data_IF_273838111514
#
_entry.id   IF_273838111514
#
_cell.length_a   1.000
_cell.length_b   1.000
_cell.length_c   1.000
_cell.angle_alpha   90.00
_cell.angle_beta   90.00
_cell.angle_gamma   90.00
#
_symmetry.space_group_name_H-M   'P 1'
#
loop_
_entity.id
_entity.type
_entity.pdbx_description
1 polymer ?
#
# COMPACT_ATOMS: atom_id res chain seq x y z
N UNK A 1 21.67 -25.59 38.40
CA UNK A 1 21.00 -26.00 37.30
C UNK A 1 21.78 -25.39 35.88
N UNK A 2 21.88 -26.37 35.11
CA UNK A 2 22.42 -25.50 33.93
C UNK A 2 21.72 -25.55 32.62
N UNK A 3 21.95 -23.81 32.27
CA UNK A 3 21.33 -23.43 31.37
C UNK A 3 21.58 -24.14 30.34
N UNK A 4 20.40 -24.20 29.64
CA UNK A 4 20.26 -24.93 28.22
C UNK A 4 20.48 -22.99 27.22
N UNK A 5 21.45 -23.18 26.50
CA UNK A 5 21.46 -22.15 25.13
C UNK A 5 22.18 -23.21 24.17
N UNK A 6 21.39 -22.31 23.17
CA UNK A 6 22.11 -22.38 21.85
C UNK A 6 23.60 -22.00 21.37
N UNK A 7 24.98 -22.90 21.98
CA UNK A 7 26.21 -22.60 21.61
C UNK A 7 26.24 -22.63 20.01
N UNK A 8 26.90 -21.58 19.40
CA UNK A 8 27.00 -21.70 17.89
C UNK A 8 28.60 -22.74 18.12
N UNK A 9 28.55 -23.98 17.37
CA UNK A 9 30.02 -24.58 17.20
C UNK A 9 30.75 -24.03 16.32
N UNK A 10 32.18 -23.34 16.39
CA UNK A 10 32.99 -22.97 15.45
C UNK A 10 32.79 -24.10 14.16
N UNK A 11 32.23 -23.49 13.65
CA UNK A 11 32.35 -24.08 11.75
C UNK A 11 33.71 -24.11 10.97
N UNK A 12 34.37 -25.37 11.52
CA UNK A 12 35.69 -26.17 10.99
C UNK A 12 35.07 -25.83 9.66
N UNK A 13 35.73 -24.80 8.91
CA UNK A 13 35.84 -25.16 7.35
C UNK A 13 36.19 -25.95 6.68
N UNK A 14 35.53 -27.67 6.66
CA UNK A 14 35.00 -28.58 6.11
C UNK A 14 34.45 -28.17 4.91
N UNK A 15 34.97 -26.75 3.46
CA UNK A 15 34.32 -26.89 2.69
C UNK A 15 35.45 -27.40 1.97
N UNK A 16 34.91 -28.59 1.59
CA UNK A 16 35.84 -29.75 0.63
C UNK A 16 36.24 -28.70 -0.29
N UNK A 17 37.00 -28.05 -1.12
CA UNK A 17 36.67 -27.67 -2.74
C UNK A 17 36.17 -28.44 -3.55
N UNK A 18 34.75 -28.23 -3.20
CA UNK A 18 34.54 -28.08 -4.50
C UNK A 18 33.98 -27.80 -5.55
N UNK A 19 35.36 -27.57 -6.71
CA UNK A 19 35.96 -26.81 -7.74
C UNK A 19 34.76 -26.84 -8.78
N UNK A 20 34.08 -27.64 -8.72
CA UNK A 20 32.79 -27.82 -9.81
C UNK A 20 31.52 -26.70 -9.71
N UNK A 21 31.39 -26.66 -8.16
CA UNK A 21 30.41 -25.24 -7.84
C UNK A 21 30.57 -23.55 -8.05
N UNK A 22 32.34 -23.24 -8.25
CA UNK A 22 32.68 -22.62 -8.44
C UNK A 22 32.29 -22.22 -10.06
N UNK A 23 32.91 -23.08 -10.85
CA UNK A 23 32.46 -22.66 -12.33
C UNK A 23 31.08 -22.42 -12.51
N UNK A 24 29.97 -23.38 -12.28
CA UNK A 24 28.72 -23.25 -12.72
C UNK A 24 28.01 -21.65 -12.11
N UNK A 25 28.49 -21.03 -11.66
CA UNK A 25 28.14 -19.79 -10.45
C UNK A 25 28.63 -18.89 -11.54
N UNK A 26 29.84 -18.80 -12.10
CA UNK A 26 30.34 -17.85 -13.27
C UNK A 26 29.67 -17.17 -14.49
N UNK A 27 28.66 -18.36 -14.80
CA UNK A 27 27.91 -18.04 -15.97
C UNK A 27 26.50 -17.13 -15.91
N UNK A 28 26.22 -16.69 -14.39
CA UNK A 28 25.40 -16.15 -13.95
C UNK A 28 25.97 -13.97 -13.97
N UNK A 29 25.98 -14.05 -14.62
CA UNK A 29 26.59 -12.07 -14.91
C UNK A 29 25.67 -11.60 -14.37
N UNK A 30 25.61 -11.55 -13.25
CA UNK A 30 24.88 -10.09 -12.19
C UNK A 30 25.19 -9.50 -13.03
N UNK A 31 24.60 -8.55 -13.68
CA UNK A 31 25.30 -6.90 -14.38
C UNK A 31 24.75 -6.04 -13.27
N UNK A 32 25.89 -5.37 -12.57
CA UNK A 32 25.32 -4.41 -11.81
C UNK A 32 24.88 -3.49 -12.41
N UNK A 33 23.24 -2.63 -12.37
CA UNK A 33 22.83 -1.47 -13.50
C UNK A 33 24.01 -0.56 -13.36
N UNK A 34 24.28 -0.06 -14.61
CA UNK A 34 25.42 1.46 -14.46
C UNK A 34 24.74 2.51 -14.54
N UNK A 35 25.23 3.38 -13.08
CA UNK A 35 25.31 4.18 -12.75
C UNK A 35 25.20 5.40 -14.21
N UNK A 36 24.20 5.21 -14.70
CA UNK A 36 24.14 6.23 -16.24
C UNK A 36 23.54 7.63 -15.70
N UNK A 37 24.62 8.83 -16.02
CA UNK A 37 24.75 10.03 -15.61
C UNK A 37 23.72 10.82 -16.44
N UNK A 38 22.59 10.76 -16.75
CA UNK A 38 21.08 12.20 -17.50
C UNK A 38 21.79 13.00 -17.14
N UNK A 39 21.70 14.16 -18.13
CA UNK A 39 21.26 15.97 -18.44
C UNK A 39 20.50 15.91 -17.38
N UNK A 40 18.96 15.22 -17.67
CA UNK A 40 17.97 15.43 -17.04
C UNK A 40 17.18 14.07 -16.67
N UNK A 41 16.85 14.00 -15.24
CA UNK A 41 16.38 12.62 -15.00
C UNK A 41 14.92 12.84 -14.48
N UNK A 42 13.83 12.58 -15.39
CA UNK A 42 12.45 12.85 -15.38
C UNK A 42 11.38 11.27 -14.31
N UNK A 43 12.56 10.54 -13.78
CA UNK A 43 11.99 9.46 -13.09
C UNK A 43 11.11 10.05 -12.10
N UNK A 44 10.13 9.86 -11.92
CA UNK A 44 9.06 10.52 -10.53
C UNK A 44 9.57 9.77 -9.56
N UNK A 45 9.88 8.51 -8.82
CA UNK A 45 10.58 8.12 -7.50
C UNK A 45 11.55 8.25 -7.26
N UNK A 46 12.13 9.57 -7.43
CA UNK A 46 13.66 10.25 -7.01
C UNK A 46 13.26 11.19 -5.94
N UNK A 47 13.32 11.26 -5.09
CA UNK A 47 13.61 12.49 -3.81
C UNK A 47 14.75 13.37 -4.11
N UNK A 48 15.09 14.97 -4.49
CA UNK A 48 16.50 15.50 -3.95
C UNK A 48 16.66 15.11 -2.96
N UNK A 49 18.04 14.89 -2.54
CA UNK A 49 18.84 14.81 -1.72
C UNK A 49 18.98 16.69 -0.34
N UNK A 50 18.44 17.14 -0.96
CA UNK A 50 18.24 18.76 -0.63
C UNK A 50 17.21 18.89 0.26
N UNK A 51 15.94 17.94 -0.53
CA UNK A 51 14.49 18.18 0.03
C UNK A 51 14.18 17.13 1.48
N UNK A 52 14.82 16.17 1.56
CA UNK A 52 14.98 15.14 2.51
C UNK A 52 15.71 15.86 3.85
N UNK A 53 14.60 15.99 5.07
CA UNK A 53 15.42 16.48 6.51
C UNK A 53 15.93 15.32 7.14
N UNK A 54 17.20 15.25 6.48
CA UNK A 54 18.07 13.91 7.18
C UNK A 54 18.67 14.42 8.68
N UNK A 55 18.86 15.29 9.14
CA UNK A 55 19.19 15.97 10.06
C UNK A 55 17.89 15.52 11.11
N UNK A 56 16.58 16.00 11.36
CA UNK A 56 15.19 16.28 12.11
C UNK A 56 15.16 14.31 11.89
N UNK A 57 14.90 13.57 10.72
CA UNK A 57 15.16 12.31 10.75
C UNK A 57 15.70 11.62 11.74
N UNK A 58 16.88 11.77 11.17
CA UNK A 58 18.02 10.45 12.81
C UNK A 58 17.90 10.90 13.87
N UNK A 59 17.46 12.25 13.94
CA UNK A 59 17.04 12.79 15.84
C UNK A 59 15.97 11.89 15.75
N UNK A 60 14.75 11.70 15.32
CA UNK A 60 13.46 11.12 15.82
C UNK A 60 13.86 9.49 15.80
N UNK A 61 14.21 9.18 14.91
CA UNK A 61 14.84 8.15 15.13
C UNK A 61 15.26 7.11 16.50
N UNK A 62 16.80 8.15 16.55
CA UNK A 62 17.52 7.82 17.60
C UNK A 62 16.20 7.76 18.56
N UNK A 63 15.86 8.75 19.04
CA UNK A 63 15.26 9.20 20.30
C UNK A 63 13.85 8.01 20.08
N UNK A 64 13.36 7.71 19.28
CA UNK A 64 12.57 6.43 19.09
C UNK A 64 13.17 5.50 19.46
N UNK A 65 14.42 4.72 18.82
CA UNK A 65 14.89 3.76 19.48
C UNK A 65 15.22 3.60 21.03
N UNK A 66 15.71 4.76 21.40
CA UNK A 66 15.81 4.42 23.32
C UNK A 66 14.71 4.65 23.80
N UNK A 67 13.46 5.72 23.59
CA UNK A 67 12.60 5.41 24.13
C UNK A 67 11.60 4.07 24.42
N UNK A 68 11.54 3.07 23.16
CA UNK A 68 11.01 2.21 22.93
C UNK A 68 11.80 1.28 22.88
N UNK A 69 13.21 0.56 23.61
CA UNK A 69 14.21 -0.46 23.48
C UNK A 69 13.27 -1.95 23.13
N UNK A 70 12.36 -1.98 24.30
CA UNK A 70 11.73 -3.31 24.36
C UNK A 70 10.68 -4.01 23.09
N UNK A 71 9.92 -2.63 22.65
CA UNK A 71 8.84 -2.84 22.27
C UNK A 71 9.91 -3.34 20.31
N UNK A 72 10.82 -2.51 20.22
CA UNK A 72 11.91 -3.00 18.53
C UNK A 72 12.01 -4.16 18.46
N UNK A 73 12.09 -5.09 20.03
CA UNK A 73 12.85 -6.23 20.07
C UNK A 73 11.83 -7.19 20.05
N UNK A 74 10.25 -6.73 19.89
CA UNK A 74 9.08 -7.58 19.87
C UNK A 74 8.25 -7.65 18.49
N UNK A 75 7.59 -8.66 18.23
CA UNK A 75 7.01 -8.69 17.13
C UNK A 75 5.85 -8.03 17.00
N UNK A 76 5.60 -7.23 16.00
CA UNK A 76 4.42 -6.26 16.11
C UNK A 76 3.48 -7.00 15.53
N UNK A 77 2.20 -5.90 15.61
CA UNK A 77 1.00 -6.60 15.43
C UNK A 77 0.78 -6.43 13.88
N UNK A 78 -0.01 -7.43 13.45
CA UNK A 78 0.07 -7.79 11.62
C UNK A 78 -0.58 -6.58 11.30
N UNK A 79 -1.58 -5.76 11.55
CA UNK A 79 -1.72 -4.15 10.97
C UNK A 79 -0.98 -3.46 11.07
N UNK A 80 -0.04 -3.44 11.38
CA UNK A 80 0.95 -2.28 12.04
C UNK A 80 1.13 -1.89 13.64
N UNK A 81 1.93 -1.23 14.20
CA UNK A 81 2.05 -0.98 15.56
C UNK A 81 0.92 0.05 15.76
N UNK A 82 0.34 0.28 17.08
CA UNK A 82 -1.08 1.01 17.46
C UNK A 82 -0.56 2.70 17.41
N UNK A 83 0.78 2.58 17.77
CA UNK A 83 1.07 4.24 17.63
C UNK A 83 0.72 4.67 16.31
N UNK A 84 1.25 4.13 15.29
CA UNK A 84 1.51 4.67 13.87
C UNK A 84 -0.33 4.53 13.26
N UNK A 85 -0.83 3.33 13.65
CA UNK A 85 -2.26 3.21 13.36
C UNK A 85 -3.21 4.74 14.02
N UNK A 86 -3.07 4.62 14.86
CA UNK A 86 -3.71 5.93 16.22
C UNK A 86 -2.87 6.87 15.01
N UNK A 87 -1.70 7.83 14.90
CA UNK A 87 -1.30 9.06 14.27
C UNK A 87 -1.85 8.83 12.69
N UNK A 88 -2.58 8.29 12.18
CA UNK A 88 -2.93 8.12 10.77
C UNK A 88 -4.08 8.53 10.77
N UNK A 89 -4.95 8.36 12.34
CA UNK A 89 -6.35 8.12 12.33
C UNK A 89 -6.26 9.67 12.40
N UNK A 90 -5.18 9.84 13.26
CA UNK A 90 -5.51 11.23 13.75
C UNK A 90 -5.03 12.37 12.26
N UNK A 91 -4.41 11.99 11.47
CA UNK A 91 -3.88 12.72 10.52
C UNK A 91 -5.17 12.73 9.42
N UNK A 92 -5.90 11.37 9.42
CA UNK A 92 -7.08 11.52 8.40
C UNK A 92 -7.59 12.05 8.64
N UNK A 93 -8.33 12.44 9.79
CA UNK A 93 -9.50 13.30 10.51
C UNK A 93 -9.42 15.05 10.24
N UNK A 94 -7.83 15.34 10.69
CA UNK A 94 -7.33 16.88 10.37
C UNK A 94 -7.39 16.99 8.65
N UNK A 95 -6.45 15.96 8.00
CA UNK A 95 -5.84 16.44 6.52
C UNK A 95 -7.13 16.34 5.47
N UNK A 96 -8.04 15.06 5.92
CA UNK A 96 -9.15 14.55 4.92
C UNK A 96 -10.27 14.64 5.40
N UNK A 97 -10.62 14.87 6.34
CA UNK A 97 -11.91 15.19 7.12
C UNK A 97 -12.46 13.35 7.48
N UNK A 98 -11.73 12.47 6.97
CA UNK A 98 -12.03 11.08 7.50
C UNK A 98 -11.72 10.73 8.67
N UNK A 99 -12.56 10.09 9.20
CA UNK A 99 -12.96 9.54 10.30
C UNK A 99 -12.93 7.81 10.60
N UNK A 100 -11.93 7.80 11.10
CA UNK A 100 -12.03 5.91 11.36
C UNK A 100 -11.25 5.67 12.12
N UNK A 101 -11.56 4.45 12.99
CA UNK A 101 -10.55 4.23 13.97
C UNK A 101 -9.84 3.27 13.84
N UNK A 102 -8.26 3.67 14.84
CA UNK A 102 -7.28 2.80 14.13
C UNK A 102 -7.60 1.34 13.86
N UNK A 103 -8.28 0.96 14.34
CA UNK A 103 -8.33 -1.04 13.81
C UNK A 103 -9.02 -0.87 12.62
N UNK A 104 -9.73 0.02 11.94
CA UNK A 104 -9.90 -0.41 10.58
C UNK A 104 -8.50 0.18 9.77
N UNK A 105 -7.35 0.32 10.17
CA UNK A 105 -6.37 0.52 9.50
C UNK A 105 -5.23 -0.45 9.43
N UNK A 106 -4.93 -0.60 8.10
CA UNK A 106 -3.44 -2.22 8.27
C UNK A 106 -2.58 -1.19 7.44
N UNK A 107 -1.66 -0.98 7.63
CA UNK A 107 0.38 -0.77 7.45
C UNK A 107 0.51 -1.21 6.54
N UNK A 108 1.34 -1.68 5.68
CA UNK A 108 2.16 -2.67 4.70
C UNK A 108 3.77 -1.81 4.28
N UNK A 109 3.96 -2.61 3.91
CA UNK A 109 5.44 -2.33 2.76
C UNK A 109 5.25 -2.21 1.55
N UNK A 110 4.50 -1.03 1.36
CA UNK A 110 4.25 -0.39 0.32
C UNK A 110 2.84 -0.49 -0.63
N UNK A 111 2.43 0.26 -1.35
CA UNK A 111 1.19 -0.54 -2.09
C UNK A 111 0.98 -1.58 -2.59
N UNK A 112 1.84 -2.02 -3.38
CA UNK A 112 1.72 -3.54 -4.11
C UNK A 112 1.80 -4.87 -3.11
N UNK A 113 2.20 -4.54 -1.70
CA UNK A 113 1.54 -5.57 -0.68
C UNK A 113 0.28 -5.63 -0.41
N UNK A 114 -0.04 -3.69 -0.13
CA UNK A 114 -2.05 -3.48 0.19
C UNK A 114 -2.48 -4.55 -0.72
N UNK A 115 -2.34 -4.21 -2.14
CA UNK A 115 -2.86 -4.90 -3.35
C UNK A 115 -3.29 -6.64 -3.52
N UNK A 116 -2.00 -6.90 -3.13
CA UNK A 116 -2.01 -8.58 -2.48
C UNK A 116 -3.19 -8.75 -1.92
N UNK A 117 -2.94 -8.16 -0.50
CA UNK A 117 -3.60 -8.41 0.40
C UNK A 117 -5.46 -8.12 0.16
N UNK A 118 -5.49 -6.88 -0.58
CA UNK A 118 -7.20 -6.61 -1.08
C UNK A 118 -7.86 -8.08 -1.74
N UNK A 119 -6.89 -8.02 -2.65
CA UNK A 119 -6.98 -9.69 -3.49
C UNK A 119 -6.96 -10.71 -2.68
N UNK A 120 -6.71 -11.08 -1.44
CA UNK A 120 -6.65 -12.30 -0.81
C UNK A 120 -7.64 -12.07 -0.02
N UNK A 121 -8.46 -10.93 0.08
CA UNK A 121 -9.45 -10.66 1.27
C UNK A 121 -10.69 -10.54 0.03
N UNK A 122 -11.16 -10.03 -0.54
CA UNK A 122 -12.01 -10.05 -1.84
C UNK A 122 -12.08 -11.60 -2.55
N UNK A 123 -10.75 -12.24 -2.69
CA UNK A 123 -10.88 -13.37 -3.54
C UNK A 123 -10.53 -13.13 -4.74
N UNK A 124 -9.69 -13.80 -5.90
CA UNK A 124 -9.35 -14.23 -6.62
C UNK A 124 -10.60 -13.73 -8.27
N UNK A 125 -11.75 -14.52 -8.10
CA UNK A 125 -12.84 -14.99 -8.98
C UNK A 125 -13.50 -13.17 -8.87
N UNK A 126 -13.00 -12.02 -8.23
CA UNK A 126 -12.80 -10.38 -8.56
C UNK A 126 -12.72 -10.03 -9.78
N UNK A 127 -13.03 -9.36 -10.74
CA UNK A 127 -12.87 -8.34 -11.47
C UNK A 127 -12.60 -7.34 -11.13
N UNK A 128 -11.17 -6.29 -11.56
CA UNK A 128 -10.84 -5.16 -10.92
C UNK A 128 -11.17 -4.14 -12.50
N UNK A 129 -11.93 -2.93 -12.27
CA UNK A 129 -11.76 -2.23 -13.51
C UNK A 129 -10.51 -0.95 -12.85
N UNK A 130 -9.83 -0.87 -13.68
CA UNK A 130 -9.31 0.35 -13.82
C UNK A 130 -9.30 1.07 -14.49
N UNK A 131 -8.77 2.34 -14.34
CA UNK A 131 -8.69 3.77 -15.08
C UNK A 131 -7.84 3.90 -16.65
N UNK A 132 -8.44 3.91 -17.64
CA UNK A 132 -7.64 4.46 -19.10
C UNK A 132 -7.68 5.33 -19.91
N UNK A 133 -6.97 6.18 -19.83
CA UNK A 133 -5.38 5.96 -19.29
C UNK A 133 -5.33 5.75 -17.90
N UNK A 134 -4.15 5.18 -17.51
CA UNK A 134 -3.93 4.50 -15.85
C UNK A 134 -2.45 4.24 -15.54
N UNK A 135 -2.35 3.89 -14.43
CA UNK A 135 -1.16 3.82 -13.67
C UNK A 135 -0.86 1.98 -14.30
N UNK A 136 -0.61 1.70 -15.03
CA UNK A 136 -0.29 0.18 -15.67
C UNK A 136 0.06 -1.02 -14.48
N UNK A 137 0.82 -0.31 -13.68
CA UNK A 137 1.18 -0.93 -12.52
C UNK A 137 0.23 -1.72 -12.17
N UNK A 138 -0.41 -1.16 -11.38
CA UNK A 138 -1.70 -1.19 -10.69
C UNK A 138 -2.41 -2.40 -11.39
N UNK A 139 -2.40 -2.73 -12.48
CA UNK A 139 -3.03 -3.52 -13.20
C UNK A 139 -2.07 -5.14 -13.51
N UNK A 140 -1.03 -4.54 -13.61
CA UNK A 140 0.27 -5.85 -13.40
C UNK A 140 -0.05 -7.00 -12.02
N UNK A 141 0.18 -5.73 -10.94
CA UNK A 141 -0.03 -6.15 -9.56
C UNK A 141 -0.88 -7.20 -9.47
N UNK A 142 -2.22 -7.07 -9.80
CA UNK A 142 -3.84 -7.80 -9.59
C UNK A 142 -3.75 -9.10 -10.38
N UNK A 143 -2.76 -8.46 -11.67
CA UNK A 143 -2.72 -9.78 -12.70
C UNK A 143 -1.79 -10.35 -12.38
N UNK A 144 -0.75 -10.45 -11.76
CA UNK A 144 0.31 -11.47 -10.81
C UNK A 144 -0.46 -12.06 -9.69
N UNK A 145 -1.01 -11.18 -8.88
CA UNK A 145 -1.64 -12.36 -7.73
C UNK A 145 -2.84 -13.20 -8.38
N UNK A 146 -3.30 -13.61 -9.69
CA UNK A 146 -4.22 -14.25 -10.44
C UNK A 146 -5.56 -13.51 -10.30
N UNK A 147 -6.34 -12.25 -10.80
CA UNK A 147 -7.14 -11.31 -10.28
C UNK A 147 -7.38 -11.01 -12.12
N UNK A 148 -7.95 -11.66 -12.52
CA UNK A 148 -8.57 -10.60 -13.78
C UNK A 148 -8.76 -9.01 -13.66
N UNK A 149 -8.15 -8.38 -14.60
CA UNK A 149 -8.49 -6.72 -14.70
C UNK A 149 -9.21 -6.10 -15.86
N UNK A 150 -9.97 -5.50 -15.93
CA UNK A 150 -10.03 -4.47 -17.18
C UNK A 150 -9.86 -3.08 -17.03
N UNK A 151 -9.50 -2.35 -18.14
CA UNK A 151 -9.26 -1.69 -18.61
C UNK A 151 -10.29 -0.61 -19.04
N UNK A 152 -10.75 0.16 -18.09
CA UNK A 152 -11.98 0.97 -19.01
C UNK A 152 -11.51 2.97 -19.20
N UNK A 153 -12.34 3.40 -20.30
CA UNK A 153 -12.10 4.30 -20.57
C UNK A 153 -12.55 5.95 -20.05
N UNK A 154 -12.13 6.49 -19.63
CA UNK A 154 -12.44 7.90 -18.70
C UNK A 154 -12.87 8.94 -20.13
N UNK A 155 -13.87 9.86 -19.66
CA UNK A 155 -14.27 11.14 -19.92
C UNK A 155 -13.57 12.07 -19.30
N UNK A 156 -14.17 13.08 -19.38
CA UNK A 156 -13.71 14.59 -19.17
C UNK A 156 -13.74 14.39 -17.25
N UNK A 157 -15.11 13.35 -16.89
CA UNK A 157 -14.81 13.59 -15.04
C UNK A 157 -14.40 12.42 -14.32
N UNK A 158 -13.52 11.42 -15.13
CA UNK A 158 -13.00 10.36 -14.60
C UNK A 158 -13.00 9.17 -15.24
N UNK A 159 -13.41 7.83 -14.72
CA UNK A 159 -13.45 6.47 -15.42
C UNK A 159 -15.43 6.72 -16.03
N UNK A 160 -15.29 6.04 -16.67
CA UNK A 160 -16.67 5.99 -17.63
C UNK A 160 -18.15 4.89 -16.54
N UNK A 161 -19.15 5.57 -16.20
CA UNK A 161 -20.23 5.05 -15.33
C UNK A 161 -20.52 4.05 -16.01
N UNK A 162 -20.91 4.44 -17.63
CA UNK A 162 -21.46 3.74 -18.75
C UNK A 162 -20.87 1.66 -19.09
N UNK A 163 -19.72 2.36 -19.49
CA UNK A 163 -19.14 1.41 -19.28
C UNK A 163 -18.44 0.64 -18.16
N UNK A 164 -18.26 1.14 -17.28
CA UNK A 164 -18.64 0.33 -15.61
C UNK A 164 -19.61 -0.15 -15.53
N UNK A 165 -21.02 -0.38 -15.60
CA UNK A 165 -21.77 -0.77 -15.89
C UNK A 165 -22.35 -1.63 -16.57
N UNK A 166 -21.65 -1.56 -17.81
CA UNK A 166 -22.30 -2.80 -18.86
C UNK A 166 -21.08 -3.94 -18.68
N UNK A 167 -19.75 -3.44 -17.88
CA UNK A 167 -18.99 -4.36 -17.48
C UNK A 167 -19.41 -5.68 -16.29
N UNK A 168 -18.64 -6.64 -16.14
CA UNK A 168 -18.41 -7.45 -15.11
C UNK A 168 -17.48 -7.30 -13.91
N UNK A 169 -16.95 -6.17 -13.35
CA UNK A 169 -16.77 -5.32 -12.84
C UNK A 169 -17.04 -5.53 -11.17
N UNK A 170 -16.80 -6.20 -9.76
CA UNK A 170 -16.85 -6.22 -8.90
C UNK A 170 -16.00 -5.09 -8.00
N UNK A 171 -15.25 -5.01 -8.30
CA UNK A 171 -14.25 -3.69 -7.82
C UNK A 171 -13.58 -2.60 -8.88
N UNK A 172 -13.97 -1.62 -8.60
CA UNK A 172 -13.37 -0.20 -9.19
C UNK A 172 -12.03 0.14 -8.08
N UNK A 173 -10.69 0.43 -9.12
CA UNK A 173 -9.58 1.14 -8.41
C UNK A 173 -9.22 2.23 -9.13
N UNK A 174 -9.26 3.54 -8.53
CA UNK A 174 -9.50 4.64 -9.34
C UNK A 174 -8.48 6.00 -8.03
N UNK A 175 -8.18 6.60 -8.81
CA UNK A 175 -7.17 7.81 -8.13
C UNK A 175 -7.77 9.07 -8.33
N UNK A 176 -9.15 9.19 -7.50
CA UNK A 176 -10.54 10.46 -8.09
C UNK A 176 -9.90 11.58 -6.99
N UNK A 177 -8.77 11.97 -6.65
CA UNK A 177 -8.07 13.48 -5.85
C UNK A 177 -6.96 13.99 -6.83
N UNK A 178 -6.15 13.30 -7.50
CA UNK A 178 -5.42 13.47 -8.86
C UNK A 178 -4.90 12.18 -9.56
N UNK A 179 -5.86 12.14 -10.54
CA UNK A 179 -5.43 10.61 -11.67
C UNK A 179 -3.97 11.00 -12.35
N UNK A 180 -3.65 9.94 -11.96
CA UNK A 180 -2.50 9.64 -13.12
C UNK A 180 -2.49 8.97 -14.68
N UNK A 181 -1.93 9.49 -15.42
CA UNK A 181 -1.01 10.33 -15.51
C UNK A 181 -1.93 11.65 -16.12
N UNK A 182 -2.84 11.71 -16.32
CA UNK A 182 -3.63 12.99 -16.65
C UNK A 182 -3.87 14.28 -15.87
N UNK A 183 -3.76 14.06 -14.46
CA UNK A 183 -4.03 15.17 -13.55
C UNK A 183 -5.20 15.60 -13.22
N UNK A 184 -6.01 14.77 -13.96
CA UNK A 184 -7.66 15.25 -13.75
C UNK A 184 -8.54 14.73 -12.35
N UNK A 185 -9.46 15.54 -11.71
CA UNK A 185 -9.54 15.30 -10.37
C UNK A 185 -11.20 15.05 -10.54
N UNK A 186 -11.51 14.17 -10.18
CA UNK A 186 -12.97 13.49 -10.40
C UNK A 186 -14.20 14.26 -9.74
N UNK A 187 -14.80 15.31 -10.14
CA UNK A 187 -15.84 15.57 -9.70
C UNK A 187 -16.91 15.08 -8.76
N UNK A 188 -17.75 15.76 -7.63
CA UNK A 188 -18.33 15.29 -6.55
C UNK A 188 -19.53 14.54 -7.53
N UNK A 189 -20.37 14.81 -8.71
CA UNK A 189 -20.86 14.09 -9.12
C UNK A 189 -20.85 13.07 -9.82
N UNK A 190 -19.31 12.82 -10.59
CA UNK A 190 -19.14 11.65 -10.54
C UNK A 190 -18.59 10.43 -9.22
N UNK A 191 -18.12 11.19 -8.27
CA UNK A 191 -17.99 10.36 -7.34
C UNK A 191 -18.96 9.52 -6.41
N UNK A 192 -20.45 10.24 -6.35
CA UNK A 192 -21.93 9.99 -6.50
C UNK A 192 -22.11 9.15 -7.12
N UNK A 193 -21.84 8.99 -8.68
CA UNK A 193 -22.07 7.66 -9.34
C UNK A 193 -21.62 6.48 -9.20
N UNK A 194 -20.12 6.81 -8.98
CA UNK A 194 -19.47 5.60 -8.52
C UNK A 194 -19.91 4.62 -7.10
N UNK A 195 -20.54 5.73 -6.11
CA UNK A 195 -21.12 5.07 -5.26
C UNK A 195 -21.95 4.33 -4.84
N UNK A 196 -22.94 4.98 -5.90
CA UNK A 196 -24.13 4.37 -6.28
C UNK A 196 -23.85 2.97 -6.88
N UNK A 197 -23.34 3.13 -7.83
CA UNK A 197 -22.79 1.98 -8.24
C UNK A 197 -22.16 0.39 -7.11
N UNK A 198 -21.44 0.87 -6.90
CA UNK A 198 -21.26 0.21 -5.24
C UNK A 198 -22.41 0.03 -4.69
N UNK A 199 -23.13 0.26 -4.37
CA UNK A 199 -24.20 0.30 -3.53
C UNK A 199 -25.11 -1.11 -4.10
N UNK A 200 -25.33 -0.98 -5.12
CA UNK A 200 -26.04 -2.54 -6.36
C UNK A 200 -25.72 -3.46 -5.98
N UNK A 201 -24.79 -3.63 -5.24
CA UNK A 201 -24.71 -5.46 -4.86
C UNK A 201 -22.96 -5.68 -3.76
N UNK A 202 -22.41 -6.87 -3.57
CA UNK A 202 -21.08 -6.76 -3.47
C UNK A 202 -19.81 -6.34 -3.96
N UNK A 203 -19.90 -4.98 -4.65
CA UNK A 203 -18.73 -4.40 -5.04
C UNK A 203 -18.42 -2.96 -4.21
N UNK A 204 -17.11 -2.93 -4.63
CA UNK A 204 -16.12 -1.75 -3.45
C UNK A 204 -15.09 -1.12 -4.39
N UNK A 205 -14.87 0.04 -4.11
CA UNK A 205 -13.94 1.13 -4.75
C UNK A 205 -12.92 1.04 -3.85
N UNK A 206 -12.07 0.80 -4.64
CA UNK A 206 -10.62 1.61 -3.97
C UNK A 206 -10.24 2.74 -4.49
N UNK A 207 -9.93 3.77 -3.18
CA UNK A 207 -9.56 4.96 -3.62
C UNK A 207 -8.00 5.11 -3.49
N UNK A 208 -7.21 5.66 -4.38
CA UNK A 208 -6.00 5.36 -3.88
C UNK A 208 -5.24 6.97 -4.32
N UNK A 209 -5.02 7.32 -3.06
CA UNK A 209 -4.94 9.29 -2.61
C UNK A 209 -2.98 9.53 -2.32
N UNK A 210 -2.76 8.74 -3.13
CA UNK A 210 -1.39 8.86 -3.03
C UNK A 210 -0.47 9.53 -3.06
N UNK A 211 -1.01 11.29 -3.11
CA UNK A 211 -0.21 12.46 -2.97
C UNK A 211 -1.11 13.32 -1.86
N UNK A 212 -2.08 12.75 -1.03
CA UNK A 212 -3.17 14.18 -0.75
C UNK A 212 -2.33 14.68 0.30
N UNK A 213 -1.51 14.73 0.55
CA UNK A 213 -0.52 15.73 1.18
C UNK A 213 -0.31 17.18 0.59
N UNK A 214 0.31 16.92 -1.03
CA UNK A 214 0.17 18.08 -1.83
C UNK A 214 -0.74 18.53 -2.34
N UNK A 215 -0.92 19.94 -2.02
CA UNK A 215 -2.18 20.75 -2.17
C UNK A 215 -1.49 22.11 -3.33
N UNK A 216 -1.76 22.17 -4.43
CA UNK A 216 -1.03 23.36 -5.02
C UNK A 216 -2.23 24.39 -5.25
N UNK A 217 -3.45 24.66 -5.13
CA UNK A 217 -4.35 24.90 -4.89
C UNK A 217 -5.70 25.06 -4.50
N UNK A 218 -6.36 25.65 -4.06
CA UNK A 218 -8.38 25.43 -3.62
C UNK A 218 -8.67 24.45 -2.04
N UNK A 219 -9.58 24.46 -2.07
CA UNK A 219 -9.95 23.52 -0.57
C UNK A 219 -9.76 22.04 -1.01
N UNK A 220 -9.49 21.25 0.13
CA UNK A 220 -9.38 19.76 -0.32
C UNK A 220 -10.88 19.35 -0.83
N UNK A 221 -11.05 18.54 -1.69
CA UNK A 221 -12.34 17.86 -2.22
C UNK A 221 -12.18 16.66 -1.05
N UNK A 222 -13.04 16.55 -0.91
CA UNK A 222 -13.66 15.42 0.41
C UNK A 222 -13.20 13.87 -0.44
N UNK A 223 -12.57 13.08 0.67
CA UNK A 223 -12.26 11.72 0.04
C UNK A 223 -13.62 11.24 -0.17
N UNK A 224 -13.55 9.54 -1.25
CA UNK A 224 -14.89 9.14 -1.41
C UNK A 224 -15.72 8.16 -0.33
N UNK A 225 -13.79 7.75 0.61
CA UNK A 225 -14.44 7.30 1.99
C UNK A 225 -15.05 7.89 2.65
N UNK A 226 -14.88 9.65 3.04
CA UNK A 226 -15.47 10.47 3.64
C UNK A 226 -16.82 10.36 3.46
N UNK A 227 -17.36 10.30 2.27
CA UNK A 227 -19.21 10.83 2.02
C UNK A 227 -19.63 8.71 1.78
N UNK A 228 -19.16 8.64 1.90
CA UNK A 228 -19.50 7.04 1.92
C UNK A 228 -20.08 6.30 2.98
N UNK A 229 -21.39 6.55 2.70
CA UNK A 229 -22.41 5.92 3.91
C UNK A 229 -22.67 4.33 4.22
N UNK A 230 -21.97 3.95 2.98
CA UNK A 230 -22.53 2.32 3.10
C UNK A 230 -21.48 1.33 2.97
N UNK A 231 -20.20 2.23 3.27
CA UNK A 231 -18.95 1.39 3.85
C UNK A 231 -18.51 0.59 2.62
N UNK A 232 -18.49 1.17 1.39
CA UNK A 232 -18.09 0.40 -0.09
C UNK A 232 -16.77 1.19 -0.20
N UNK A 233 -16.01 1.83 0.23
CA UNK A 233 -14.67 2.50 -0.21
C UNK A 233 -13.71 2.00 0.80
N UNK A 234 -12.68 1.28 0.01
CA UNK A 234 -11.38 0.82 0.90
C UNK A 234 -10.27 2.48 0.56
N UNK A 235 -10.04 2.95 1.53
CA UNK A 235 -9.11 3.99 1.11
C UNK A 235 -7.57 3.74 1.59
N UNK A 236 -7.10 3.86 0.38
CA UNK A 236 -5.54 3.56 0.38
C UNK A 236 -4.22 5.15 0.39
N UNK A 237 -3.74 5.19 1.20
CA UNK A 237 -2.22 6.10 0.68
C UNK A 237 -0.96 5.44 0.90
N UNK A 238 0.18 6.55 0.77
CA UNK A 238 1.30 6.17 0.50
C UNK A 238 2.49 7.27 1.50
N UNK A 239 3.21 7.22 1.90
CA UNK A 239 4.44 8.03 2.35
C UNK A 239 5.39 7.55 1.33
N UNK A 240 5.89 7.11 0.13
CA UNK A 240 6.12 7.11 -0.39
C UNK A 240 6.85 8.65 -1.33
N UNK A 241 5.28 9.25 -1.32
CA UNK A 241 5.61 10.59 -2.27
C UNK A 241 6.45 11.84 -1.15
N UNK A 242 5.46 11.87 -0.10
CA UNK A 242 5.60 12.57 1.57
C UNK A 242 6.71 12.57 2.08
N UNK A 243 7.87 11.19 2.22
CA UNK A 243 8.64 10.90 2.82
C UNK A 243 9.56 10.53 1.41
N UNK A 244 9.85 9.59 1.83
CA UNK A 244 10.75 9.00 0.57
C UNK A 244 10.67 7.52 -0.23
N UNK A 245 10.60 7.42 -1.02
CA UNK A 245 10.17 5.94 -2.14
C UNK A 245 10.83 4.38 -0.80
N UNK A 246 12.02 4.78 -0.55
CA UNK A 246 12.82 3.59 -0.19
C UNK A 246 12.24 3.56 1.44
N UNK A 247 11.31 4.08 2.07
CA UNK A 247 10.73 4.00 3.19
C UNK A 247 9.52 2.80 3.13
N UNK A 248 8.87 2.80 2.28
CA UNK A 248 8.17 1.80 1.74
C UNK A 248 6.65 1.50 2.63
N UNK A 249 6.31 2.50 3.35
CA UNK A 249 5.06 2.62 4.15
C UNK A 249 3.60 2.70 3.57
N UNK A 250 2.98 2.02 3.03
CA UNK A 250 1.23 2.15 2.78
C UNK A 250 0.50 2.11 3.62
N UNK A 251 -0.85 2.50 3.40
CA UNK A 251 -1.82 2.09 4.83
C UNK A 251 -2.87 1.97 3.76
N UNK A 252 -3.78 1.11 4.61
CA UNK A 252 -5.07 0.88 3.86
C UNK A 252 -6.18 1.10 4.77
N UNK A 253 -7.12 1.65 4.80
CA UNK A 253 -8.28 1.86 5.75
C UNK A 253 -9.64 0.48 4.83
N UNK A 254 -10.16 -0.13 5.82
CA UNK A 254 -11.38 -0.77 5.67
C UNK A 254 -12.11 -0.85 6.23
N UNK A 255 -13.48 -0.87 5.13
CA UNK A 255 -14.75 -0.94 5.73
C UNK A 255 -14.85 -2.22 6.95
N UNK A 256 -15.89 -1.07 8.30
CA UNK A 256 -16.22 -2.49 9.25
C UNK A 256 -16.14 -3.93 8.70
N UNK A 257 -17.10 -4.37 7.37
CA UNK A 257 -17.02 -5.73 7.50
C UNK A 257 -16.23 -6.61 6.70
N UNK A 258 -15.25 -5.69 5.88
CA UNK A 258 -14.20 -6.13 5.09
C UNK A 258 -13.09 -6.40 6.45
N UNK A 259 -12.66 -5.81 7.74
CA UNK A 259 -12.39 -5.77 8.99
C UNK A 259 -12.29 -6.91 9.44
N UNK A 260 -13.88 -7.18 9.86
CA UNK A 260 -14.12 -8.44 10.34
C UNK A 260 -13.82 -9.67 9.10
N UNK A 261 -14.08 -10.12 8.08
CA UNK A 261 -14.01 -10.94 7.13
C UNK A 261 -11.76 -11.00 7.56
N UNK A 262 -11.88 -9.77 7.22
CA UNK A 262 -9.40 -9.89 7.39
C UNK A 262 -9.21 -10.39 8.99
N UNK A 263 -9.86 -10.20 9.57
CA UNK A 263 -9.17 -10.47 11.27
C UNK A 263 -9.94 -12.69 11.22
N UNK A 264 -10.99 -12.93 10.72
CA UNK A 264 -11.39 -13.93 10.47
C UNK A 264 -10.26 -14.85 9.32
N UNK A 265 -10.11 -14.80 8.24
CA UNK A 265 -9.17 -15.08 7.13
C UNK A 265 -7.94 -14.94 7.48
N UNK A 266 -7.68 -14.33 8.18
CA UNK A 266 -6.14 -14.11 8.60
C UNK A 266 -5.55 -14.31 10.48
N UNK A 267 -6.85 -15.35 10.85
CA UNK A 267 -6.80 -15.22 12.33
C UNK A 267 -5.50 -15.71 12.52
N UNK A 268 -4.69 -17.13 11.89
CA UNK A 268 -3.48 -17.88 11.86
C UNK A 268 -2.13 -17.24 11.60
N UNK A 269 -2.68 -15.85 11.12
CA UNK A 269 -1.11 -14.99 11.32
C UNK A 269 -0.88 -14.25 12.81
N UNK A 270 -1.71 -14.21 13.98
CA UNK A 270 -2.24 -13.62 15.17
C UNK A 270 -2.14 -14.71 15.87
N UNK A 271 -1.94 -16.13 15.33
CA UNK A 271 -1.72 -16.97 16.78
C UNK A 271 -0.38 -17.67 17.20
N UNK A 272 0.84 -16.89 16.73
CA UNK A 272 1.95 -16.95 16.69
C UNK A 272 2.36 -16.44 18.34
N UNK A 273 1.28 -16.45 19.39
CA UNK A 273 1.65 -16.49 20.85
C UNK A 273 0.63 -18.07 21.83
N UNK A 274 2.20 -18.63 21.58
CA UNK A 274 1.77 -19.56 22.99
C UNK A 274 1.52 -19.06 23.52
N UNK A 275 0.40 -19.40 24.34
CA UNK A 275 0.10 -19.01 25.72
C UNK A 275 0.66 -20.83 26.24
N UNK A 276 1.93 -20.48 27.28
CA UNK A 276 2.18 -21.06 28.18
C UNK A 276 1.35 -20.68 29.17
#
# INVERSE_FOLDING_TARGET
MRKNGYFANEITNQISENQEVTENVSEYKINKPEKVKWIVDFNSNHVRYDSFPFATWSKIMRQKLLDEENSFLMTPSRNGIWELRSAIAKHLREFRGLTVLADQIIVGAGTEYLYGLIVQLLGRDSVIATENPGYRKISMVYESNGVRTIHLPMDNQGISIDELEKSDANIVHISPNHHFPTGKVMPAARRHQLLEWANMGERYIIEDDYDSEFRFSGKPIPTMASIDKNQKVIYMNTFSKTLAPSIRIAYMVLPFELMDKYTKKFRFLFEYGFKL
#
